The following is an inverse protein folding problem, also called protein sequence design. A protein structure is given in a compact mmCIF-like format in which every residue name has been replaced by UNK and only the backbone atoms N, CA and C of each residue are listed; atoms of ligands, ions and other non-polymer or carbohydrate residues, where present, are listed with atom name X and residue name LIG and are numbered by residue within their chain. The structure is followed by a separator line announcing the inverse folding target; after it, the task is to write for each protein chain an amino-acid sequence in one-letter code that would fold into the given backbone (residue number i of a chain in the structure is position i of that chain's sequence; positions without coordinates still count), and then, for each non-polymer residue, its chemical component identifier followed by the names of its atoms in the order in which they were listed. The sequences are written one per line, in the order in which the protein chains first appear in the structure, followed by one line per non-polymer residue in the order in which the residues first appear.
data_IF_611678860811
#
_entry.id   IF_611678860811
#
_cell.length_a   1.000
_cell.length_b   1.000
_cell.length_c   1.000
_cell.angle_alpha   90.00
_cell.angle_beta   90.00
_cell.angle_gamma   90.00
#
_symmetry.space_group_name_H-M   'P 1'
#
loop_
_entity.id
_entity.type
_entity.pdbx_description
1 polymer ?
#
# COMPACT_ATOMS: atom_id res chain seq x y z
N UNK A 1 0.45 20.28 7.70
CA UNK A 1 -1.04 20.77 7.62
C UNK A 1 -1.65 20.93 6.21
N UNK A 2 -2.13 19.60 5.44
CA UNK A 2 -2.42 19.54 4.13
C UNK A 2 -3.22 20.78 3.54
N UNK A 3 -3.22 21.42 2.85
CA UNK A 3 -4.08 22.09 1.97
C UNK A 3 -5.65 21.43 1.77
N UNK A 4 -6.63 21.52 3.02
CA UNK A 4 -8.33 21.07 2.35
C UNK A 4 -8.52 22.39 1.50
N UNK A 5 -8.73 21.16 0.22
CA UNK A 5 -9.34 21.94 -0.94
C UNK A 5 -10.46 22.60 -0.50
N UNK A 6 -10.89 24.08 -0.52
CA UNK A 6 -11.71 25.10 0.26
C UNK A 6 -13.08 24.66 -0.71
N UNK A 7 -13.91 24.08 -0.27
CA UNK A 7 -15.38 24.10 -0.45
C UNK A 7 -15.83 25.53 -1.28
N UNK A 8 -16.22 24.86 -2.44
CA UNK A 8 -16.90 25.72 -3.43
C UNK A 8 -17.76 26.30 -3.06
N UNK A 9 -18.39 27.84 -2.99
CA UNK A 9 -19.05 28.37 -2.25
C UNK A 9 -20.09 28.46 -3.15
N UNK A 10 -21.70 28.35 -2.56
CA UNK A 10 -22.90 27.93 -3.34
C UNK A 10 -23.27 28.92 -4.60
N UNK A 11 -22.82 29.61 -4.60
CA UNK A 11 -22.66 30.53 -6.23
C UNK A 11 -21.95 30.42 -6.97
N UNK A 12 -20.31 29.79 -6.80
CA UNK A 12 -20.02 29.31 -8.02
C UNK A 12 -20.56 27.83 -8.38
N UNK A 13 -20.51 26.76 -7.39
CA UNK A 13 -21.57 25.55 -7.52
C UNK A 13 -22.64 25.99 -8.65
N UNK A 14 -23.94 27.48 -8.38
CA UNK A 14 -24.65 27.29 -9.60
C UNK A 14 -24.40 27.56 -10.38
N UNK A 15 -23.33 28.92 -10.50
CA UNK A 15 -22.71 28.84 -12.03
C UNK A 15 -22.24 28.38 -12.54
N UNK A 16 -21.83 27.18 -11.57
CA UNK A 16 -20.77 26.01 -12.78
C UNK A 16 -21.74 24.74 -13.12
N UNK A 17 -22.61 24.85 -12.56
CA UNK A 17 -24.18 23.99 -13.29
C UNK A 17 -24.74 25.30 -14.54
N UNK A 18 -25.09 26.24 -14.39
CA UNK A 18 -25.37 27.03 -14.88
C UNK A 18 -24.87 27.06 -16.63
N UNK A 19 -22.97 26.96 -16.41
CA UNK A 19 -21.83 26.96 -17.03
C UNK A 19 -22.04 25.35 -17.95
N UNK A 20 -23.14 24.43 -17.55
CA UNK A 20 -22.47 23.10 -17.87
C UNK A 20 -20.94 22.47 -17.32
N UNK A 21 -20.43 23.06 -16.15
CA UNK A 21 -18.98 22.62 -16.07
C UNK A 21 -19.27 21.32 -15.29
N UNK A 22 -18.36 20.38 -15.16
CA UNK A 22 -18.79 19.15 -14.16
C UNK A 22 -18.10 19.89 -13.04
N UNK A 23 -18.82 19.81 -11.99
CA UNK A 23 -18.74 20.10 -10.59
C UNK A 23 -17.49 19.66 -9.66
N UNK A 24 -16.93 18.21 -10.25
CA UNK A 24 -15.70 17.92 -10.07
C UNK A 24 -14.61 17.99 -10.64
N UNK A 25 -13.74 18.82 -10.00
CA UNK A 25 -12.64 19.40 -10.59
C UNK A 25 -11.17 18.84 -9.42
N UNK A 26 -11.58 18.14 -8.51
CA UNK A 26 -10.72 18.60 -7.57
C UNK A 26 -10.29 16.64 -6.82
N UNK A 27 -10.54 15.71 -7.26
CA UNK A 27 -10.38 14.39 -7.19
C UNK A 27 -9.66 13.99 -8.42
N UNK A 28 -8.77 13.85 -8.88
CA UNK A 28 -7.48 12.93 -9.30
C UNK A 28 -7.99 11.55 -8.73
N UNK A 29 -8.68 10.96 -10.04
CA UNK A 29 -9.11 9.53 -9.70
C UNK A 29 -7.69 8.47 -9.44
N UNK A 30 -7.51 8.14 -8.38
CA UNK A 30 -6.28 7.24 -7.78
C UNK A 30 -5.77 5.98 -9.18
N UNK A 31 -4.97 6.56 -9.44
CA UNK A 31 -4.52 5.96 -10.56
C UNK A 31 -4.53 4.60 -10.42
N UNK A 32 -4.81 3.37 -10.98
CA UNK A 32 -5.54 2.13 -10.85
C UNK A 32 -3.59 1.17 -10.54
N UNK A 33 -2.76 1.53 -11.40
CA UNK A 33 -1.75 0.81 -11.16
C UNK A 33 -0.89 0.98 -9.30
N UNK A 34 -1.70 1.89 -8.99
CA UNK A 34 -1.04 2.30 -7.48
C UNK A 34 -2.30 1.27 -6.84
N UNK A 35 -3.13 1.03 -6.61
CA UNK A 35 -4.60 0.00 -6.11
C UNK A 35 -3.52 -1.33 -5.93
N UNK A 36 -3.46 -1.75 -7.63
CA UNK A 36 -2.02 -2.92 -7.49
C UNK A 36 -1.31 -3.03 -7.03
N UNK A 37 -0.46 -1.87 -6.93
CA UNK A 37 0.82 -2.09 -5.96
C UNK A 37 1.10 -2.19 -4.58
N UNK A 38 -0.27 -1.52 -4.15
CA UNK A 38 -0.32 -2.03 -2.59
C UNK A 38 -0.74 -3.06 -2.47
N UNK A 39 -1.83 -3.96 -3.49
CA UNK A 39 -2.07 -4.81 -3.24
C UNK A 39 -1.34 -6.25 -2.96
N UNK A 40 -0.85 -5.97 -4.33
CA UNK A 40 0.53 -6.67 -4.07
C UNK A 40 2.04 -6.60 -3.37
N UNK A 41 2.18 -5.83 -2.88
CA UNK A 41 2.66 -5.38 -2.06
C UNK A 41 2.14 -6.13 -0.69
N UNK A 42 0.67 -6.21 0.02
CA UNK A 42 -0.12 -6.55 0.99
C UNK A 42 0.43 -8.27 0.60
N UNK A 43 -0.05 -8.67 -0.40
CA UNK A 43 0.58 -10.02 -0.64
C UNK A 43 1.67 -10.84 -0.52
N UNK A 44 2.77 -10.16 -0.80
CA UNK A 44 3.77 -10.45 -0.56
C UNK A 44 4.47 -10.46 1.15
N UNK A 45 3.70 -9.18 1.57
CA UNK A 45 3.79 -9.66 2.99
C UNK A 45 3.25 -10.48 3.61
N UNK A 46 1.93 -10.68 3.78
CA UNK A 46 1.28 -11.69 4.07
C UNK A 46 1.90 -13.39 3.89
N UNK A 47 2.43 -13.79 2.62
CA UNK A 47 2.84 -14.86 1.92
C UNK A 47 4.45 -14.76 2.92
N UNK A 48 4.83 -13.50 3.00
CA UNK A 48 6.66 -14.31 3.68
C UNK A 48 6.31 -14.24 4.92
N UNK A 49 5.46 -13.38 6.05
CA UNK A 49 5.32 -13.40 7.20
C UNK A 49 4.43 -15.14 7.91
N UNK A 50 3.73 -15.55 7.01
CA UNK A 50 3.57 -16.85 6.69
C UNK A 50 4.13 -18.10 6.65
N UNK A 51 5.69 -17.79 5.73
CA UNK A 51 6.36 -18.62 5.59
C UNK A 51 7.63 -18.31 6.76
N UNK A 52 7.41 -17.53 7.26
CA UNK A 52 8.16 -16.66 8.73
C UNK A 52 8.12 -17.68 9.72
N UNK A 53 6.84 -17.75 9.87
CA UNK A 53 6.14 -18.41 10.90
C UNK A 53 6.15 -20.06 11.19
N UNK A 54 6.19 -20.51 9.63
CA UNK A 54 6.29 -22.07 9.07
C UNK A 54 7.95 -22.50 9.33
N UNK A 55 8.85 -21.41 9.17
CA UNK A 55 10.38 -21.60 9.50
C UNK A 55 10.71 -21.30 10.88
N UNK A 56 10.07 -20.81 11.98
CA UNK A 56 10.11 -20.29 13.27
C UNK A 56 9.77 -21.85 13.91
N UNK A 57 8.12 -22.49 13.28
CA UNK A 57 7.42 -23.70 13.78
C UNK A 57 8.78 -24.82 13.34
N UNK A 58 9.03 -24.79 12.87
CA UNK A 58 10.20 -26.02 12.20
C UNK A 58 11.36 -25.53 13.14
N UNK A 59 12.11 -24.64 13.34
CA UNK A 59 13.24 -24.77 14.28
C UNK A 59 12.69 -25.18 15.58
N UNK A 60 11.83 -24.65 16.22
CA UNK A 60 11.60 -25.38 17.64
C UNK A 60 11.51 -26.64 16.96
N UNK A 61 10.91 -27.55 16.29
CA UNK A 61 10.73 -28.85 16.15
C UNK A 61 12.26 -29.58 15.98
N UNK A 62 13.00 -29.00 15.44
CA UNK A 62 14.07 -29.54 14.89
C UNK A 62 15.17 -29.40 16.32
N UNK A 63 15.01 -28.33 17.31
CA UNK A 63 16.11 -28.28 18.44
C UNK A 63 17.15 -27.15 17.35
N UNK A 64 17.00 -25.86 16.47
CA UNK A 64 17.74 -25.37 15.69
C UNK A 64 18.74 -26.25 15.03
N UNK A 65 18.79 -27.29 14.79
CA UNK A 65 19.78 -28.35 14.08
C UNK A 65 19.05 -28.58 12.59
N UNK A 66 20.04 -28.28 11.67
CA UNK A 66 19.55 -28.06 10.28
C UNK A 66 18.86 -26.61 9.37
N UNK A 67 18.93 -25.43 10.62
CA UNK A 67 18.71 -23.98 9.79
C UNK A 67 19.19 -24.01 8.74
N UNK A 68 18.08 -23.61 7.93
CA UNK A 68 18.98 -22.47 6.97
C UNK A 68 18.60 -21.57 7.02
N UNK A 69 19.40 -20.62 7.12
CA UNK A 69 19.26 -18.97 8.03
C UNK A 69 19.22 -18.64 6.54
N UNK A 70 19.41 -19.18 5.83
CA UNK A 70 19.51 -17.97 4.27
C UNK A 70 17.83 -17.81 3.67
N UNK A 71 17.34 -18.92 4.19
CA UNK A 71 15.67 -18.86 3.80
C UNK A 71 14.94 -17.24 4.62
N UNK A 72 15.23 -17.67 6.45
CA UNK A 72 14.85 -17.09 6.77
C UNK A 72 15.09 -15.09 6.47
N UNK A 73 16.74 -15.50 5.95
CA UNK A 73 16.60 -13.65 5.54
C UNK A 73 15.97 -13.30 4.12
N UNK A 74 15.80 -14.53 3.42
CA UNK A 74 14.74 -13.96 2.01
C UNK A 74 13.50 -13.57 2.26
N UNK A 75 12.80 -14.70 3.06
CA UNK A 75 11.51 -14.21 4.09
C UNK A 75 11.69 -12.75 4.23
N UNK A 76 12.45 -12.19 5.19
CA UNK A 76 12.67 -10.99 5.66
C UNK A 76 12.58 -9.77 4.12
N UNK A 77 13.82 -10.03 3.80
CA UNK A 77 13.78 -9.20 2.07
C UNK A 77 12.44 -9.02 1.46
N UNK A 78 11.69 -10.22 1.29
CA UNK A 78 10.79 -10.28 0.17
C UNK A 78 9.75 -9.39 1.67
N UNK A 79 9.42 -9.53 2.61
CA UNK A 79 8.37 -8.75 3.73
C UNK A 79 8.37 -7.45 3.18
N UNK A 80 9.81 -7.08 3.79
CA UNK A 80 10.54 -5.39 3.62
C UNK A 80 10.43 -4.83 2.14
N UNK A 81 10.30 -5.59 1.26
CA UNK A 81 10.43 -4.96 -0.05
C UNK A 81 8.93 -4.99 -0.14
N UNK A 82 7.70 -5.64 -0.05
CA UNK A 82 6.50 -5.09 -0.11
C UNK A 82 6.03 -4.33 0.70
N UNK A 83 6.75 -4.07 1.93
CA UNK A 83 6.76 -2.97 2.83
C UNK A 83 6.71 -1.55 2.13
N UNK A 84 8.30 -1.25 1.19
CA UNK A 84 8.25 -0.15 0.24
C UNK A 84 7.81 -0.08 -0.76
N UNK A 85 7.38 -1.13 -1.13
CA UNK A 85 6.32 -1.14 -2.52
C UNK A 85 5.01 -0.47 -1.83
N UNK A 86 4.74 -0.54 -0.44
CA UNK A 86 3.14 0.36 -0.19
C UNK A 86 3.58 1.64 0.33
N UNK A 87 4.40 1.99 0.77
CA UNK A 87 5.60 2.96 1.19
C UNK A 87 5.30 3.89 0.23
N UNK A 88 5.78 3.61 -1.34
CA UNK A 88 5.68 4.08 -2.98
C UNK A 88 4.26 4.42 -2.81
N UNK A 89 3.54 3.55 -2.88
CA UNK A 89 1.80 3.71 -3.20
C UNK A 89 1.49 4.71 -2.62
N UNK A 90 1.61 4.94 -1.45
CA UNK A 90 1.18 5.56 0.13
C UNK A 90 1.37 7.28 -0.39
N UNK A 91 3.05 6.87 -0.58
CA UNK A 91 3.62 8.23 -0.41
C UNK A 91 3.52 9.96 -1.29
N UNK A 92 2.40 9.36 -2.09
CA UNK A 92 2.09 10.32 -2.77
C UNK A 92 0.62 11.22 -2.53
N UNK A 93 0.11 10.82 -1.34
CA UNK A 93 -0.69 11.41 -1.04
C UNK A 93 -0.96 12.42 -0.49
N UNK A 94 0.53 13.04 0.18
CA UNK A 94 0.92 14.06 0.84
C UNK A 94 1.79 15.42 0.09
#
# INVERSE_FOLDING_TARGET
MSPHPKRKSLRERVAARKAGLPEYEGVAEPKPWRRWLRYSGMAMQIIAFVLLVIEVFRMIETDFFGIDQSRIIIYLVVFFTGRVLQMIAGFSRH
#
